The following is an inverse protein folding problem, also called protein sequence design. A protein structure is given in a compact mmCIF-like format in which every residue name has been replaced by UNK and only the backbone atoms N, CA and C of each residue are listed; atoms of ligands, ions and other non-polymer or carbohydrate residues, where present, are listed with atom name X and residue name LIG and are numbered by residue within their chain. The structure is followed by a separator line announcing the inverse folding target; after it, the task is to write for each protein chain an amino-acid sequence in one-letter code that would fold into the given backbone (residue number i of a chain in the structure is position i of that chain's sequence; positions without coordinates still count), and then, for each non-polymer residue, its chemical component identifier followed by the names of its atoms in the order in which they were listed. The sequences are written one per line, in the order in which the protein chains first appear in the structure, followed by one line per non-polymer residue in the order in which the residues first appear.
data_IF_962605320869
#
_entry.id   IF_962605320869
#
_cell.length_a   1.000
_cell.length_b   1.000
_cell.length_c   1.000
_cell.angle_alpha   90.00
_cell.angle_beta   90.00
_cell.angle_gamma   90.00
#
_symmetry.space_group_name_H-M   'P 1'
#
loop_
_entity.id
_entity.type
_entity.pdbx_description
1 polymer ?
#
# COMPACT_ATOMS: atom_id res chain seq x y z
N UNK A 1 -3.56 1.00 -31.40
CA UNK A 1 -3.62 0.05 -31.22
C UNK A 1 -4.29 -0.35 -29.83
N UNK A 2 -5.39 -1.10 -30.06
CA UNK A 2 -6.19 -1.41 -28.72
C UNK A 2 -5.24 -1.95 -27.96
N UNK A 3 -4.95 -1.52 -26.44
CA UNK A 3 -4.14 -2.41 -25.32
C UNK A 3 -4.91 -3.42 -24.72
N UNK A 4 -4.44 -4.78 -25.80
CA UNK A 4 -5.21 -6.12 -26.15
C UNK A 4 -4.71 -6.68 -24.66
N UNK A 5 -3.45 -6.67 -24.01
CA UNK A 5 -2.89 -7.48 -22.87
C UNK A 5 -3.42 -6.67 -21.39
N UNK A 6 -3.24 -5.49 -21.08
CA UNK A 6 -3.68 -5.17 -20.45
C UNK A 6 -5.13 -4.35 -20.25
N UNK A 7 -5.96 -4.21 -21.38
CA UNK A 7 -7.25 -3.98 -21.48
C UNK A 7 -8.11 -5.28 -21.25
N UNK A 8 -7.75 -6.38 -21.19
CA UNK A 8 -8.49 -7.16 -21.06
C UNK A 8 -9.32 -7.23 -19.98
N UNK A 9 -10.91 -8.16 -19.94
CA UNK A 9 -11.67 -8.23 -18.82
C UNK A 9 -10.87 -9.51 -17.82
N UNK A 10 -10.43 -9.44 -16.50
CA UNK A 10 -9.63 -10.37 -15.68
C UNK A 10 -10.89 -11.26 -15.31
N UNK A 11 -12.32 -10.80 -15.29
CA UNK A 11 -13.22 -11.05 -14.72
C UNK A 11 -14.09 -12.25 -15.70
N UNK A 12 -14.18 -11.74 -17.02
CA UNK A 12 -15.19 -11.80 -18.12
C UNK A 12 -14.64 -12.80 -19.05
N UNK A 13 -13.33 -12.19 -19.27
CA UNK A 13 -12.51 -12.95 -20.29
C UNK A 13 -12.32 -14.47 -20.36
N UNK A 14 -12.14 -15.31 -21.46
CA UNK A 14 -11.84 -16.88 -21.03
C UNK A 14 -10.93 -16.58 -21.06
N UNK A 15 -10.58 -17.74 -20.60
CA UNK A 15 -9.17 -18.59 -19.84
C UNK A 15 -8.21 -18.60 -20.76
N UNK A 16 -8.48 -19.14 -22.31
CA UNK A 16 -7.36 -19.15 -22.72
C UNK A 16 -7.05 -17.55 -23.66
N UNK A 17 -7.72 -16.74 -23.40
CA UNK A 17 -7.44 -15.15 -23.92
C UNK A 17 -6.17 -14.70 -22.50
N UNK A 18 -6.71 -15.00 -21.02
CA UNK A 18 -6.28 -14.45 -19.90
C UNK A 18 -4.78 -15.41 -20.00
N UNK A 19 -4.59 -16.67 -20.54
CA UNK A 19 -3.10 -17.10 -20.39
C UNK A 19 -2.43 -16.69 -21.74
N UNK A 20 -3.11 -15.99 -22.79
CA UNK A 20 -2.12 -15.23 -24.24
C UNK A 20 -1.58 -13.97 -23.40
N UNK A 21 -2.69 -12.85 -22.82
CA UNK A 21 -2.22 -11.92 -22.09
C UNK A 21 -0.85 -12.31 -20.86
N UNK A 22 -1.33 -13.19 -20.01
CA UNK A 22 -0.32 -13.50 -18.84
C UNK A 22 1.01 -14.34 -19.71
N UNK A 23 0.84 -14.62 -21.07
CA UNK A 23 2.19 -14.93 -21.33
C UNK A 23 2.74 -13.95 -22.37
N UNK A 24 2.17 -13.31 -22.40
CA UNK A 24 3.11 -11.90 -23.48
C UNK A 24 3.81 -11.15 -22.09
N UNK A 25 2.79 -10.86 -20.91
CA UNK A 25 3.56 -10.32 -19.83
C UNK A 25 4.82 -11.37 -19.37
N UNK A 26 5.10 -12.21 -19.34
CA UNK A 26 5.72 -13.37 -18.89
C UNK A 26 7.19 -13.07 -19.77
N UNK A 27 6.70 -13.31 -21.25
CA UNK A 27 7.53 -12.95 -22.67
C UNK A 27 8.72 -11.43 -21.76
N UNK A 28 7.74 -10.10 -21.51
CA UNK A 28 7.83 -9.24 -21.73
C UNK A 28 9.18 -9.39 -20.31
N UNK A 29 8.61 -9.88 -19.18
CA UNK A 29 9.33 -9.84 -17.96
C UNK A 29 10.76 -10.16 -17.88
N UNK A 30 10.90 -10.69 -18.78
CA UNK A 30 12.65 -10.78 -19.20
C UNK A 30 13.54 -10.19 -19.68
N UNK A 31 12.76 -8.65 -19.96
CA UNK A 31 13.61 -7.52 -20.35
C UNK A 31 13.21 -6.48 -19.47
N UNK A 32 14.59 -5.82 -19.13
CA UNK A 32 14.67 -4.83 -18.23
C UNK A 32 13.79 -3.51 -18.53
N UNK A 33 13.88 -2.96 -19.79
CA UNK A 33 13.85 -1.80 -20.22
C UNK A 33 11.60 -2.16 -20.41
N UNK A 34 11.35 -3.13 -20.68
CA UNK A 34 9.76 -3.37 -20.63
C UNK A 34 9.38 -3.67 -19.31
N UNK A 35 10.29 -4.09 -18.53
CA UNK A 35 9.65 -3.92 -17.11
C UNK A 35 9.19 -2.80 -16.32
N UNK A 36 9.84 -1.80 -16.30
CA UNK A 36 9.81 0.03 -16.57
C UNK A 36 8.19 0.13 -16.87
N UNK A 37 8.10 0.13 -18.34
CA UNK A 37 6.95 0.01 -18.77
C UNK A 37 5.40 -0.51 -18.49
N UNK A 38 6.12 -1.98 -18.02
CA UNK A 38 5.05 -2.65 -16.86
C UNK A 38 4.31 -2.18 -16.04
N UNK A 39 5.28 -1.58 -14.88
CA UNK A 39 4.79 -1.19 -13.73
C UNK A 39 3.73 0.27 -13.98
N UNK A 40 4.17 1.33 -15.17
CA UNK A 40 3.32 2.14 -15.72
C UNK A 40 1.91 1.71 -15.93
N UNK A 41 1.82 0.06 -16.35
CA UNK A 41 0.59 0.01 -16.73
C UNK A 41 -0.65 -1.23 -15.85
N UNK A 42 0.44 -0.77 -14.39
CA UNK A 42 -0.41 -1.49 -13.65
C UNK A 42 -0.42 -3.00 -13.63
N UNK A 43 0.83 -3.52 -14.07
CA UNK A 43 0.38 -5.02 -14.60
C UNK A 43 0.50 -5.78 -13.22
N UNK A 44 0.59 -5.57 -11.74
CA UNK A 44 0.65 -5.92 -10.70
C UNK A 44 -0.65 -6.32 -10.37
N UNK A 45 -1.32 -5.08 -10.23
CA UNK A 45 -2.85 -5.08 -9.93
C UNK A 45 -3.63 -6.01 -11.45
N UNK A 46 -3.25 -5.69 -12.54
CA UNK A 46 -3.87 -7.04 -13.40
C UNK A 46 -3.50 -8.85 -13.31
N UNK A 47 -2.53 -9.20 -12.78
CA UNK A 47 -1.97 -10.39 -12.29
C UNK A 47 -3.02 -10.32 -10.95
N UNK A 48 -2.89 -9.52 -9.93
CA UNK A 48 -3.78 -9.80 -8.81
C UNK A 48 -5.54 -10.03 -9.14
N UNK A 49 -5.91 -9.44 -9.97
CA UNK A 49 -7.38 -9.28 -10.32
C UNK A 49 -7.61 -10.97 -10.97
N UNK A 50 -6.76 -11.58 -11.75
CA UNK A 50 -6.44 -12.71 -12.31
C UNK A 50 -6.04 -13.97 -11.72
N UNK A 51 -5.41 -13.25 -10.85
CA UNK A 51 -5.70 -14.78 -9.64
C UNK A 51 -6.47 -14.74 -8.94
N UNK A 52 -7.14 -13.47 -8.41
CA UNK A 52 -8.38 -13.32 -7.56
C UNK A 52 -9.17 -14.43 -8.24
N UNK A 53 -9.87 -13.79 -9.67
CA UNK A 53 -10.58 -14.61 -10.08
C UNK A 53 -10.84 -15.83 -11.13
N UNK A 54 -9.71 -16.29 -11.55
CA UNK A 54 -9.50 -17.60 -12.31
C UNK A 54 -8.92 -18.80 -11.47
N UNK A 55 -9.80 -19.42 -11.61
CA UNK A 55 -9.89 -21.06 -11.17
C UNK A 55 -9.26 -21.91 -12.53
N UNK A 56 -8.48 -21.79 -13.54
CA UNK A 56 -8.01 -22.14 -14.73
C UNK A 56 -6.49 -22.59 -14.45
N UNK A 57 -5.80 -23.58 -13.68
CA UNK A 57 -4.66 -24.41 -13.36
C UNK A 57 -3.34 -23.79 -13.90
N UNK A 58 -3.88 -23.73 -15.43
CA UNK A 58 -2.71 -23.34 -16.41
C UNK A 58 -2.36 -21.70 -16.21
N UNK A 59 -3.68 -21.35 -16.18
CA UNK A 59 -3.45 -19.18 -16.32
C UNK A 59 -2.78 -19.15 -14.45
N UNK A 60 -2.97 -19.83 -13.88
CA UNK A 60 -2.75 -19.67 -12.13
C UNK A 60 -1.23 -20.06 -12.45
N UNK A 61 -0.94 -20.95 -12.57
CA UNK A 61 0.89 -21.10 -12.93
C UNK A 61 1.80 -20.33 -13.99
N UNK A 62 0.89 -19.87 -14.96
CA UNK A 62 1.86 -18.63 -15.75
C UNK A 62 1.69 -17.48 -14.89
N UNK A 63 0.92 -17.20 -13.67
CA UNK A 63 1.13 -16.12 -13.18
C UNK A 63 1.51 -16.30 -11.60
N UNK A 64 2.21 -17.07 -11.47
CA UNK A 64 2.99 -17.46 -10.27
C UNK A 64 4.33 -17.90 -11.14
N UNK A 65 4.77 -17.82 -12.14
CA UNK A 65 5.87 -17.96 -13.10
C UNK A 65 6.54 -16.58 -13.45
N UNK A 66 5.02 -15.54 -13.79
CA UNK A 66 5.36 -13.80 -13.51
C UNK A 66 5.78 -13.41 -12.44
N UNK A 67 5.24 -13.92 -11.38
CA UNK A 67 5.84 -13.48 -10.16
C UNK A 67 7.02 -13.57 -10.06
N UNK A 68 7.41 -15.04 -10.27
CA UNK A 68 8.94 -15.12 -9.90
C UNK A 68 10.25 -14.47 -10.56
N UNK A 69 9.96 -14.12 -11.83
CA UNK A 69 10.69 -12.85 -12.51
C UNK A 69 10.23 -11.65 -12.33
N UNK A 70 9.40 -11.06 -11.12
CA UNK A 70 8.99 -9.68 -10.73
C UNK A 70 9.76 -9.50 -9.73
N UNK A 71 10.18 -10.65 -8.81
CA UNK A 71 11.01 -10.65 -7.86
C UNK A 71 12.46 -9.81 -7.87
N UNK A 72 12.59 -9.87 -8.96
CA UNK A 72 14.08 -9.23 -9.20
C UNK A 72 14.08 -7.26 -9.34
N UNK A 73 12.86 -7.26 -9.48
CA UNK A 73 12.70 -5.59 -9.60
C UNK A 73 11.77 -5.08 -8.49
N UNK A 74 12.66 -4.29 -7.91
CA UNK A 74 12.01 -3.59 -6.23
C UNK A 74 11.07 -3.00 -6.81
N UNK A 75 10.74 -2.12 -7.77
CA UNK A 75 9.83 -1.07 -8.04
C UNK A 75 8.12 -1.88 -8.09
N UNK A 76 8.29 -3.18 -8.94
CA UNK A 76 7.73 -4.30 -8.89
C UNK A 76 7.12 -5.22 -7.71
N UNK A 77 8.07 -5.02 -6.55
CA UNK A 77 7.66 -5.81 -5.47
C UNK A 77 7.28 -4.89 -4.36
N UNK A 78 7.03 -3.08 -4.89
CA UNK A 78 6.34 -2.11 -3.88
C UNK A 78 4.95 -2.55 -4.48
N UNK A 79 4.83 -2.69 -5.96
CA UNK A 79 3.28 -2.59 -6.19
C UNK A 79 2.64 -4.13 -5.64
N UNK A 80 3.44 -5.02 -5.94
CA UNK A 80 3.34 -6.30 -4.84
C UNK A 80 2.65 -6.12 -3.38
N UNK A 81 2.86 -5.26 -2.94
CA UNK A 81 2.92 -5.27 -1.49
C UNK A 81 1.50 -4.09 -1.47
N UNK A 82 1.61 -3.26 -2.29
CA UNK A 82 0.78 -2.17 -2.26
C UNK A 82 -0.81 -3.16 -2.86
N UNK A 83 -0.89 -3.88 -3.69
CA UNK A 83 -1.90 -4.33 -4.23
C UNK A 83 -2.42 -5.09 -3.47
N UNK A 84 -1.89 -5.56 -2.45
CA UNK A 84 -2.34 -6.95 -1.37
C UNK A 84 -2.07 -8.33 -2.60
N UNK A 85 -1.35 -8.24 -2.95
CA UNK A 85 -1.00 -9.36 -4.26
C UNK A 85 -0.62 -10.81 -3.13
N UNK A 86 -0.04 -10.52 -2.29
CA UNK A 86 0.55 -11.75 -1.67
C UNK A 86 -0.86 -12.53 -0.55
N UNK A 87 -1.80 -11.97 -0.31
CA UNK A 87 -2.75 -12.27 0.42
C UNK A 87 -3.55 -12.80 -0.88
N UNK A 88 -3.73 -12.66 -2.11
CA UNK A 88 -4.49 -12.92 -3.35
C UNK A 88 -3.98 -14.06 -3.67
N UNK A 89 -2.66 -14.48 -3.70
CA UNK A 89 -1.36 -15.44 -3.94
C UNK A 89 -2.24 -16.68 -2.60
N UNK A 90 -1.73 -16.48 -1.28
CA UNK A 90 -2.39 -16.93 -0.50
C UNK A 90 -3.65 -17.66 -0.20
N UNK A 91 -4.65 -17.24 -0.51
CA UNK A 91 -6.25 -17.58 -0.90
C UNK A 91 -6.12 -18.51 -1.72
N UNK A 92 -5.26 -19.09 -2.91
CA UNK A 92 -5.22 -20.13 -3.79
C UNK A 92 -5.06 -20.86 -3.06
N UNK A 93 -4.17 -21.21 -1.73
CA UNK A 93 -4.59 -22.57 -1.24
C UNK A 93 -5.55 -23.28 -0.70
N UNK A 94 -6.88 -22.22 -0.43
CA UNK A 94 -7.80 -22.53 0.05
C UNK A 94 -8.52 -23.01 -1.51
N UNK A 95 -8.04 -23.32 -2.64
CA UNK A 95 -9.33 -23.72 -3.64
C UNK A 95 -8.74 -25.26 -3.72
N UNK A 96 -9.67 -25.73 -4.94
CA UNK A 96 -9.86 -27.03 -5.49
C UNK A 96 -8.94 -26.93 -6.09
N UNK A 97 -7.67 -27.36 -6.75
CA UNK A 97 -6.75 -27.56 -7.39
C UNK A 97 -6.90 -29.11 -7.88
N UNK A 98 -6.88 -29.63 -9.33
CA UNK A 98 -6.75 -31.49 -9.06
C UNK A 98 -5.25 -31.66 -8.74
N UNK A 99 -4.17 -30.22 -9.16
CA UNK A 99 -2.86 -30.32 -9.16
C UNK A 99 -2.38 -30.34 -8.26
N UNK A 100 -1.33 -31.54 -7.09
CA UNK A 100 -0.81 -31.55 -5.99
C UNK A 100 0.26 -30.54 -6.41
N UNK A 101 1.30 -30.47 -7.06
CA UNK A 101 2.44 -29.08 -7.82
C UNK A 101 2.27 -28.03 -7.82
N UNK A 102 0.95 -27.70 -8.43
CA UNK A 102 0.45 -26.64 -8.34
C UNK A 102 0.93 -26.13 -6.62
N UNK A 103 0.08 -26.36 -5.64
CA UNK A 103 0.52 -26.28 -4.13
C UNK A 103 1.17 -26.03 -4.10
N UNK A 104 2.17 -26.58 -4.21
CA UNK A 104 3.89 -25.90 -4.26
C UNK A 104 4.29 -25.18 -4.56
N UNK A 105 3.84 -24.55 -5.63
CA UNK A 105 4.36 -23.51 -7.09
C UNK A 105 3.49 -22.34 -5.87
N UNK A 106 2.56 -22.40 -5.32
CA UNK A 106 1.60 -21.23 -4.94
C UNK A 106 2.56 -21.13 -2.91
N UNK A 107 2.68 -21.53 -2.92
CA UNK A 107 3.32 -21.89 -1.64
C UNK A 107 5.05 -21.14 -1.58
N UNK A 108 5.30 -21.75 -2.33
CA UNK A 108 7.11 -21.26 -2.70
C UNK A 108 7.22 -19.48 -2.85
N UNK A 109 5.60 -19.44 -4.30
CA UNK A 109 5.74 -17.87 -4.57
C UNK A 109 5.15 -17.03 -3.31
N UNK A 110 4.11 -17.73 -2.91
CA UNK A 110 3.56 -16.45 -1.48
C UNK A 110 5.04 -16.49 -0.49
N UNK A 111 6.05 -17.47 -0.25
CA UNK A 111 7.58 -17.07 0.38
C UNK A 111 8.32 -16.30 0.01
N UNK A 112 8.37 -16.58 -0.89
CA UNK A 112 9.60 -15.91 -2.00
C UNK A 112 8.44 -14.03 -1.54
N UNK A 113 7.40 -13.87 -2.50
CA UNK A 113 6.93 -12.57 -2.36
C UNK A 113 6.56 -12.22 -0.85
N UNK A 114 6.91 -12.85 0.61
CA UNK A 114 6.55 -12.39 1.67
C UNK A 114 7.83 -11.95 2.06
N UNK A 115 9.24 -12.67 1.83
CA UNK A 115 10.19 -12.63 1.76
C UNK A 115 11.06 -11.39 1.98
N UNK A 116 11.08 -10.99 0.54
CA UNK A 116 10.97 -9.77 -0.58
C UNK A 116 10.23 -8.55 -0.12
N UNK A 117 8.99 -8.71 0.21
CA UNK A 117 7.97 -7.51 0.55
C UNK A 117 8.53 -7.56 2.57
N UNK A 118 8.96 -8.34 3.38
CA UNK A 118 9.67 -7.83 4.12
C UNK A 118 11.00 -7.34 4.43
N UNK A 119 11.96 -7.71 3.56
CA UNK A 119 13.09 -7.20 3.40
C UNK A 119 12.93 -5.65 3.28
N UNK A 120 12.51 -5.10 2.47
CA UNK A 120 11.96 -4.07 2.43
C UNK A 120 10.81 -3.28 2.74
N UNK A 121 11.62 -3.03 4.27
CA UNK A 121 11.13 -2.31 5.66
C UNK A 121 9.77 -1.87 5.09
N UNK A 122 8.42 -1.95 5.64
CA UNK A 122 7.38 -1.21 5.31
C UNK A 122 7.47 0.13 5.75
N UNK A 123 8.35 0.67 6.93
CA UNK A 123 8.47 2.16 7.11
C UNK A 123 9.47 2.90 6.12
N UNK A 124 10.46 2.09 5.70
CA UNK A 124 11.36 3.03 4.53
C UNK A 124 10.20 3.06 3.52
N UNK A 125 9.10 1.83 3.08
CA UNK A 125 7.99 2.52 2.03
C UNK A 125 7.51 3.47 2.23
N UNK A 126 6.76 3.59 3.57
CA UNK A 126 6.15 4.80 4.29
C UNK A 126 7.03 6.39 3.62
N UNK A 127 8.24 6.30 4.27
CA UNK A 127 9.27 6.92 4.19
C UNK A 127 9.47 7.33 2.79
N UNK A 128 9.37 6.92 1.72
CA UNK A 128 9.72 6.98 0.54
C UNK A 128 8.21 7.72 -0.39
N UNK A 129 7.00 7.59 0.34
CA UNK A 129 5.68 7.84 -0.08
C UNK A 129 5.28 9.09 0.66
N UNK A 130 5.94 9.56 1.56
CA UNK A 130 6.13 10.63 2.41
C UNK A 130 7.34 11.75 1.78
N UNK A 131 7.78 11.50 0.60
CA UNK A 131 8.80 12.39 -0.31
C UNK A 131 8.35 12.68 -1.18
N UNK A 132 6.86 11.70 -1.91
CA UNK A 132 6.36 12.05 -3.16
C UNK A 132 5.54 12.69 -3.18
N UNK A 133 5.14 13.04 -1.75
CA UNK A 133 4.11 14.03 -1.31
C UNK A 133 2.53 13.99 -1.55
N UNK A 134 2.61 12.47 -2.14
CA UNK A 134 0.94 11.75 -2.88
C UNK A 134 0.62 10.91 -1.67
N UNK A 135 -0.07 10.70 -0.93
CA UNK A 135 -0.43 9.79 -0.01
C UNK A 135 -1.65 8.86 -0.66
N UNK A 136 -1.88 7.64 -0.41
CA UNK A 136 -2.50 6.90 -0.79
C UNK A 136 -2.91 6.01 0.48
N UNK A 137 -4.45 5.49 0.87
CA UNK A 137 -4.47 4.48 1.64
C UNK A 137 -4.43 3.37 1.14
N UNK A 138 -3.19 2.65 1.79
CA UNK A 138 -2.74 1.13 1.62
C UNK A 138 -2.44 0.33 3.00
N UNK A 139 -2.08 -0.67 3.23
CA UNK A 139 -1.37 -1.48 4.43
C UNK A 139 -0.02 -0.80 5.10
N UNK A 140 0.18 0.04 4.73
CA UNK A 140 1.44 0.96 5.56
C UNK A 140 0.90 2.23 6.46
N UNK A 141 -0.20 2.58 5.96
CA UNK A 141 -1.22 3.59 6.86
C UNK A 141 -2.36 2.73 7.96
N UNK A 142 -2.38 1.23 7.94
CA UNK A 142 -3.14 0.36 8.82
C UNK A 142 -2.81 0.13 10.19
N UNK A 143 -3.84 -0.29 11.27
CA UNK A 143 -3.44 0.15 12.72
C UNK A 143 -2.09 -1.04 12.86
N UNK A 144 -2.30 -2.44 12.17
CA UNK A 144 -1.30 -3.09 12.04
C UNK A 144 0.22 -2.38 11.73
N UNK A 145 0.53 -1.57 10.70
CA UNK A 145 1.71 -1.06 10.35
C UNK A 145 2.12 0.17 11.60
N UNK A 146 0.98 1.00 12.31
CA UNK A 146 1.03 1.87 13.12
C UNK A 146 1.89 1.54 14.42
N UNK A 147 0.99 0.08 14.84
CA UNK A 147 1.48 -0.52 15.73
C UNK A 147 3.11 -0.81 16.03
N UNK A 148 3.25 -1.17 14.78
CA UNK A 148 4.78 -1.76 14.55
C UNK A 148 5.78 -0.52 14.59
N UNK A 149 5.73 -0.26 13.50
CA UNK A 149 6.71 1.25 13.23
C UNK A 149 6.84 2.30 13.83
N UNK A 150 5.77 2.96 15.11
CA UNK A 150 5.18 4.07 15.69
C UNK A 150 6.76 3.92 16.34
N UNK A 151 7.72 3.90 16.63
CA UNK A 151 8.89 4.26 17.33
C UNK A 151 9.89 4.05 16.19
N UNK A 152 9.58 3.73 14.99
CA UNK A 152 10.71 3.90 14.23
C UNK A 152 10.87 5.62 13.52
N UNK A 153 9.35 6.27 13.56
CA UNK A 153 9.63 7.87 13.52
C UNK A 153 10.69 8.77 14.52
N UNK A 154 11.46 8.01 15.62
CA UNK A 154 12.59 8.66 16.45
C UNK A 154 13.83 9.33 15.34
N UNK A 155 13.73 8.13 14.90
CA UNK A 155 14.95 8.45 13.33
C UNK A 155 15.51 9.75 12.84
N UNK A 156 16.36 9.85 12.57
CA UNK A 156 16.99 10.92 11.42
C UNK A 156 15.98 12.55 12.69
N UNK A 157 15.80 12.14 13.79
CA UNK A 157 15.21 13.46 14.18
C UNK A 157 13.71 14.05 14.03
N UNK A 158 13.12 12.75 13.88
CA UNK A 158 11.51 13.15 13.91
C UNK A 158 11.44 13.19 12.01
N UNK A 159 12.61 13.17 11.14
CA UNK A 159 12.26 13.46 9.78
C UNK A 159 10.95 13.01 9.64
N UNK A 160 10.24 11.92 9.20
CA UNK A 160 9.06 11.27 9.25
C UNK A 160 8.15 11.99 8.89
N UNK A 161 7.96 12.75 10.56
CA UNK A 161 7.39 13.32 11.16
C UNK A 161 6.96 14.65 10.57
N UNK A 162 7.88 15.12 10.87
CA UNK A 162 8.33 16.28 10.39
C UNK A 162 7.56 16.87 8.74
N UNK A 163 8.30 15.70 7.72
CA UNK A 163 7.61 15.47 6.12
C UNK A 163 5.94 15.55 6.15
N UNK A 164 5.35 14.26 7.15
CA UNK A 164 3.92 14.28 7.30
C UNK A 164 3.44 15.46 7.95
N UNK A 165 4.02 16.45 8.98
CA UNK A 165 3.02 17.86 9.03
C UNK A 165 3.27 18.57 7.91
N UNK A 166 4.35 18.98 7.51
CA UNK A 166 4.58 19.57 5.68
C UNK A 166 3.68 19.18 4.96
N UNK A 167 3.19 18.18 4.70
CA UNK A 167 2.39 17.97 3.78
C UNK A 167 0.61 18.12 4.52
N UNK A 168 0.87 18.57 5.92
CA UNK A 168 -0.99 18.93 6.15
C UNK A 168 -0.31 20.55 6.37
N UNK A 169 0.41 20.98 6.26
CA UNK A 169 0.35 22.60 6.47
C UNK A 169 0.53 23.23 4.99
N UNK A 170 1.28 22.65 3.87
CA UNK A 170 1.21 22.78 2.67
C UNK A 170 -0.76 23.31 2.04
N UNK A 171 -0.62 24.07 1.74
CA UNK A 171 -1.94 24.71 0.24
C UNK A 171 -2.29 23.81 -0.51
N UNK A 172 -1.27 23.03 -1.26
CA UNK A 172 -1.55 22.51 -2.12
C UNK A 172 -1.45 20.97 -2.82
N UNK A 173 -1.49 20.39 -1.48
CA UNK A 173 -2.05 19.03 -1.27
C UNK A 173 -3.21 18.55 -1.43
N UNK A 174 -3.22 17.33 -2.11
CA UNK A 174 -4.91 17.20 -3.06
C UNK A 174 -5.47 16.66 -1.36
N UNK A 175 -6.95 16.03 -1.36
CA UNK A 175 -7.71 15.87 -0.49
C UNK A 175 -7.83 14.57 0.06
N UNK A 176 -6.91 13.51 -0.62
CA UNK A 176 -6.63 11.91 -0.43
C UNK A 176 -5.50 12.20 0.34
N UNK A 177 -4.62 12.50 0.00
CA UNK A 177 -3.12 12.99 1.03
C UNK A 177 -3.59 13.95 2.20
N UNK A 178 -4.46 14.89 2.37
CA UNK A 178 -4.73 15.71 3.56
C UNK A 178 -5.51 14.49 4.67
N UNK A 179 -6.43 13.84 4.15
CA UNK A 179 -7.08 12.71 4.73
C UNK A 179 -6.35 12.10 5.46
N UNK A 180 -5.29 10.83 4.47
CA UNK A 180 -4.32 10.07 4.93
C UNK A 180 -3.72 10.28 6.32
N UNK A 181 -3.27 11.80 5.60
CA UNK A 181 -2.15 12.23 6.68
C UNK A 181 -2.69 12.61 8.13
N UNK A 182 -4.14 13.46 8.51
CA UNK A 182 -4.58 13.51 9.29
C UNK A 182 -4.89 12.03 10.38
N UNK A 183 -5.25 10.87 9.60
CA UNK A 183 -5.31 9.89 10.07
C UNK A 183 -3.70 9.69 10.71
N UNK A 184 -2.85 9.66 9.99
CA UNK A 184 -1.27 9.52 10.33
C UNK A 184 -0.83 9.54 11.90
N UNK A 185 -1.36 10.91 11.31
CA UNK A 185 -0.55 11.82 12.60
C UNK A 185 -1.66 11.86 14.25
N UNK A 186 -2.79 11.30 13.56
CA UNK A 186 -3.37 10.60 14.96
C UNK A 186 -2.98 9.02 15.58
N UNK A 187 -3.01 8.49 14.57
CA UNK A 187 -2.31 7.40 14.99
C UNK A 187 -0.68 7.25 15.66
N UNK A 188 0.08 8.25 14.90
CA UNK A 188 1.26 8.30 15.84
C UNK A 188 1.50 9.27 17.17
N UNK A 189 0.47 9.70 17.11
CA UNK A 189 -0.43 10.66 18.81
C UNK A 189 -0.55 9.42 19.81
N UNK A 190 -1.23 8.71 19.36
CA UNK A 190 -1.98 7.53 19.79
C UNK A 190 -1.31 6.23 20.45
N UNK A 191 -0.25 5.98 19.32
CA UNK A 191 0.69 4.76 19.81
C UNK A 191 2.17 5.18 20.04
N UNK A 192 2.62 6.45 19.94
CA UNK A 192 4.12 7.02 20.44
C UNK A 192 3.76 7.62 22.00
N UNK A 193 5.06 7.08 22.61
CA UNK A 193 4.75 7.85 24.11
C UNK A 193 5.15 9.07 23.54
N UNK A 194 5.82 9.81 22.78
CA UNK A 194 6.02 10.69 22.92
C UNK A 194 5.29 11.35 22.02
N UNK A 195 4.39 11.05 21.28
CA UNK A 195 4.17 11.64 20.16
C UNK A 195 3.02 13.24 20.07
N UNK A 196 2.19 13.31 21.25
CA UNK A 196 1.63 14.62 21.44
C UNK A 196 2.62 15.38 21.26
N UNK A 197 3.71 15.29 22.51
CA UNK A 197 4.52 16.40 22.86
C UNK A 197 5.65 16.97 21.17
N UNK A 198 5.94 15.94 20.61
CA UNK A 198 6.31 15.99 18.96
C UNK A 198 5.54 16.37 18.27
N UNK A 199 4.48 16.16 18.34
CA UNK A 199 3.13 16.88 17.50
C UNK A 199 2.74 18.73 17.54
N UNK A 200 2.67 18.72 18.93
CA UNK A 200 2.76 20.10 19.52
C UNK A 200 3.35 20.58 19.29
N UNK A 201 4.88 20.63 18.76
CA UNK A 201 6.28 21.35 18.35
C UNK A 201 6.24 21.70 17.01
N UNK A 202 5.02 20.97 16.00
CA UNK A 202 4.92 21.20 14.91
C UNK A 202 3.92 22.30 14.41
N UNK A 203 3.00 22.77 15.29
CA UNK A 203 1.82 23.58 15.10
C UNK A 203 1.04 22.95 14.17
N UNK A 204 0.65 21.75 13.74
CA UNK A 204 -0.18 21.25 12.86
C UNK A 204 -1.48 21.50 13.42
N UNK A 205 -1.97 21.73 14.97
CA UNK A 205 -3.06 21.48 16.06
C UNK A 205 -3.81 22.08 14.97
N UNK A 206 -3.63 23.45 14.61
CA UNK A 206 -4.61 24.40 14.34
C UNK A 206 -4.81 24.48 12.75
N UNK A 207 -4.44 23.74 11.59
CA UNK A 207 -4.55 23.29 10.77
C UNK A 207 -5.95 22.41 10.73
N UNK A 208 -5.15 21.20 11.51
CA UNK A 208 -5.89 19.64 11.44
C UNK A 208 -7.24 20.34 11.72
N UNK A 209 -7.35 21.57 12.84
CA UNK A 209 -8.97 22.13 13.18
C UNK A 209 -9.90 22.80 12.19
N UNK A 210 -8.47 23.34 10.89
CA UNK A 210 -9.37 24.44 10.27
C UNK A 210 -9.57 22.84 9.10
N UNK A 211 -9.05 22.19 8.92
CA UNK A 211 -9.47 20.98 7.85
C UNK A 211 -11.09 20.09 8.39
N UNK A 212 -10.91 19.97 9.74
CA UNK A 212 -12.21 19.56 9.95
C UNK A 212 -13.20 20.40 9.66
N UNK A 213 -13.13 21.89 9.61
CA UNK A 213 -14.17 22.51 9.45
C UNK A 213 -14.39 22.99 7.54
N UNK A 214 -13.65 22.37 7.19
CA UNK A 214 -13.96 22.01 5.39
C UNK A 214 -15.12 21.68 5.00
N UNK A 215 -16.35 22.87 4.09
CA UNK A 215 -17.14 22.74 3.88
C UNK A 215 -17.26 22.12 2.20
N UNK A 216 -16.23 21.91 1.53
CA UNK A 216 -16.06 21.50 0.12
C UNK A 216 -17.00 19.79 0.47
N UNK A 217 -17.57 19.55 -0.60
CA UNK A 217 -18.13 18.21 -0.75
C UNK A 217 -17.17 16.65 -1.06
N UNK A 218 -15.91 17.17 -1.69
CA UNK A 218 -14.86 16.40 -1.92
C UNK A 218 -13.87 16.40 -0.87
N UNK A 219 -14.03 17.34 0.44
CA UNK A 219 -12.90 17.03 1.30
C UNK A 219 -13.93 16.54 2.47
N UNK A 220 -15.06 15.87 2.46
CA UNK A 220 -15.55 14.80 3.16
C UNK A 220 -15.11 13.92 4.33
N UNK A 221 -13.98 13.40 3.58
CA UNK A 221 -12.95 12.38 4.12
C UNK A 221 -12.14 13.36 4.70
N UNK A 222 -11.52 14.20 4.44
CA UNK A 222 -10.52 14.79 4.98
C UNK A 222 -11.30 15.53 6.37
N UNK A 223 -12.28 15.80 6.26
CA UNK A 223 -12.68 16.35 7.67
C UNK A 223 -13.38 15.28 8.81
N UNK A 224 -13.19 14.04 8.04
CA UNK A 224 -13.76 12.85 9.16
C UNK A 224 -12.78 12.62 9.92
N UNK A 225 -11.26 12.45 8.90
CA UNK A 225 -10.21 11.93 9.81
C UNK A 225 -9.30 12.93 10.70
N UNK A 226 -9.41 14.44 9.64
CA UNK A 226 -9.04 15.70 10.97
C UNK A 226 -9.84 15.61 11.92
N UNK A 227 -11.12 15.30 12.34
CA UNK A 227 -11.93 14.94 13.51
C UNK A 227 -11.68 14.02 14.07
N UNK A 228 -11.31 12.82 13.81
CA UNK A 228 -10.60 12.05 14.61
C UNK A 228 -9.38 12.20 15.47
N UNK A 229 -8.54 12.49 13.92
CA UNK A 229 -7.22 13.21 14.57
C UNK A 229 -7.00 14.07 15.59
N UNK A 230 -8.04 15.40 15.73
CA UNK A 230 -8.41 16.47 16.72
C UNK A 230 -8.77 15.59 18.04
N UNK A 231 -9.75 14.53 17.99
CA UNK A 231 -10.17 14.03 19.21
C UNK A 231 -8.64 13.21 19.90
N UNK A 232 -8.16 12.57 19.12
CA UNK A 232 -6.61 11.89 19.29
C UNK A 232 -5.60 12.60 20.09
N UNK A 233 -5.87 14.03 19.73
CA UNK A 233 -4.45 14.90 20.35
C UNK A 233 -5.24 15.77 21.45
N UNK A 234 -6.53 15.85 21.49
CA UNK A 234 -7.16 16.49 22.67
C UNK A 234 -6.98 15.39 23.53
N UNK A 235 -7.51 14.26 23.55
CA UNK A 235 -7.57 12.92 24.17
C UNK A 235 -6.28 12.93 25.31
N UNK A 236 -6.54 13.50 26.74
CA UNK A 236 -5.37 12.86 27.69
C UNK A 236 -5.53 11.58 28.50
N UNK A 237 -4.69 10.91 28.09
CA UNK A 237 -4.18 9.57 28.34
C UNK A 237 -4.17 9.95 30.07
N UNK A 238 -5.10 9.21 30.40
CA UNK A 238 -4.77 9.00 32.38
C UNK A 238 -3.74 9.24 32.89
N UNK A 239 -2.88 8.42 32.76
CA UNK A 239 -0.98 8.52 33.32
C UNK A 239 -0.69 10.43 33.12
N UNK A 240 -1.09 11.29 32.53
CA UNK A 240 -1.30 12.57 32.43
C UNK A 240 -1.58 13.44 33.90
N UNK A 241 -2.84 12.90 34.44
CA UNK A 241 -3.15 13.09 35.65
C UNK A 241 -2.57 12.58 36.63
N UNK A 242 -1.40 11.89 36.70
CA UNK A 242 -1.02 11.69 38.07
C UNK A 242 0.37 11.89 38.46
N UNK A 243 0.78 13.32 38.06
CA UNK A 243 1.76 14.13 38.26
C UNK A 243 1.44 15.19 39.06
#
# INVERSE_FOLDING_TARGET
VMDRIFGVDSKAAPAPNLYKCVFAIWMLSFDSEATETLEERQVIKKIRDIVTYSRVEKVIRLCLTVLKNFLGNKALIEDIAEEGLLEAVQQLEFEKFRDPELYEDIREVATQISAEVNEMSNFARYERELQTGHLKWGFIHSSKFWAENALMFEANDFRALKLLAGLLLSPSTDSTTLAVACHDLGEFVTLHPFGKKKVAQLQVKERVMELMGSTEADKREVRREALLCCQKLMLNKWQDMGK
#
